data_IF_614239767492
#
_entry.id   IF_614239767492
#
_cell.length_a   1.000
_cell.length_b   1.000
_cell.length_c   1.000
_cell.angle_alpha   90.00
_cell.angle_beta   90.00
_cell.angle_gamma   90.00
#
_symmetry.space_group_name_H-M   'P 1'
#
loop_
_entity.id
_entity.type
_entity.pdbx_description
1 polymer ?
#
# COMPACT_ATOMS: atom_id res chain seq x y z
N UNK A 1 28.52 -21.12 7.16
CA UNK A 1 26.58 -20.92 7.06
C UNK A 1 26.55 -21.02 5.91
N UNK A 2 25.10 -20.88 5.98
CA UNK A 2 24.08 -20.99 4.53
C UNK A 2 23.81 -19.86 3.62
N UNK A 3 24.64 -20.00 2.49
CA UNK A 3 24.15 -18.76 1.63
C UNK A 3 23.06 -18.76 1.20
N UNK A 4 22.21 -19.90 0.81
CA UNK A 4 20.94 -19.99 0.39
C UNK A 4 19.70 -20.25 1.24
N UNK A 5 18.82 -18.96 1.12
CA UNK A 5 17.86 -19.36 2.59
C UNK A 5 17.31 -20.83 2.74
N UNK A 6 17.22 -21.96 3.91
CA UNK A 6 16.78 -23.50 4.04
C UNK A 6 15.20 -22.92 3.36
N UNK A 7 14.70 -23.73 3.08
CA UNK A 7 12.42 -23.83 3.14
C UNK A 7 12.74 -24.47 4.19
N UNK A 8 11.87 -23.66 4.99
CA UNK A 8 11.26 -23.78 6.35
C UNK A 8 9.33 -23.92 6.60
N UNK A 9 9.13 -24.43 7.73
CA UNK A 9 7.50 -24.74 7.66
C UNK A 9 6.99 -23.29 8.05
N UNK A 10 6.03 -22.55 7.21
CA UNK A 10 5.28 -21.48 7.76
C UNK A 10 5.18 -21.21 9.14
N UNK A 11 4.81 -22.26 10.03
CA UNK A 11 4.54 -22.01 11.37
C UNK A 11 5.58 -21.98 12.62
N UNK A 12 6.80 -21.93 11.99
CA UNK A 12 8.08 -22.48 12.69
C UNK A 12 7.69 -21.79 13.92
N UNK A 13 7.89 -20.34 13.45
CA UNK A 13 8.40 -19.03 14.36
C UNK A 13 7.15 -18.29 14.90
N UNK A 14 5.77 -18.72 14.85
CA UNK A 14 4.42 -18.00 15.13
C UNK A 14 4.12 -17.57 16.63
N UNK A 15 4.88 -18.33 17.72
CA UNK A 15 4.85 -17.75 18.51
C UNK A 15 6.13 -16.76 19.68
N UNK A 16 6.89 -16.20 18.14
CA UNK A 16 7.75 -15.24 18.06
C UNK A 16 7.91 -14.21 17.94
N UNK A 17 8.39 -13.08 18.14
CA UNK A 17 8.19 -12.03 17.96
C UNK A 17 9.40 -11.86 16.79
N UNK A 18 9.52 -12.51 15.68
CA UNK A 18 10.37 -12.78 14.70
C UNK A 18 10.47 -11.41 13.95
N UNK A 19 9.69 -10.03 13.94
CA UNK A 19 9.44 -8.70 13.54
C UNK A 19 10.72 -7.96 14.81
N UNK A 20 10.83 -8.82 15.53
CA UNK A 20 11.86 -7.35 16.38
C UNK A 20 12.98 -7.83 16.43
N UNK A 21 13.27 -9.44 15.91
CA UNK A 21 14.50 -10.15 15.98
C UNK A 21 15.41 -9.70 15.08
N UNK A 22 16.73 -9.44 15.18
CA UNK A 22 17.70 -9.43 14.01
C UNK A 22 18.45 -11.04 13.78
N UNK A 23 18.11 -10.78 12.37
CA UNK A 23 18.68 -12.40 11.46
C UNK A 23 19.90 -12.00 10.80
N UNK A 24 21.40 -12.85 11.28
CA UNK A 24 22.86 -12.44 10.73
C UNK A 24 23.15 -13.48 9.48
N UNK A 25 23.27 -12.69 8.87
CA UNK A 25 23.23 -13.96 7.44
C UNK A 25 24.51 -13.51 6.84
N UNK A 26 25.19 -14.52 5.65
CA UNK A 26 26.36 -13.92 5.29
C UNK A 26 25.92 -12.64 3.99
N UNK A 27 27.17 -11.98 3.90
CA UNK A 27 26.34 -10.62 3.23
C UNK A 27 26.09 -10.84 1.79
N UNK A 28 26.53 -11.80 1.18
CA UNK A 28 26.03 -11.86 0.08
C UNK A 28 24.25 -12.63 -0.18
N UNK A 29 24.18 -12.86 0.99
CA UNK A 29 22.74 -13.58 1.10
C UNK A 29 21.33 -12.56 1.51
N UNK A 30 21.97 -11.17 2.38
CA UNK A 30 20.69 -10.39 2.69
C UNK A 30 19.77 -10.31 2.27
N UNK A 31 20.02 -10.29 0.60
CA UNK A 31 18.77 -10.18 -0.08
C UNK A 31 17.83 -11.24 -0.34
N UNK A 32 19.06 -12.43 -0.52
CA UNK A 32 17.59 -13.79 -0.80
C UNK A 32 17.39 -13.96 0.44
N UNK A 33 17.78 -13.48 1.44
CA UNK A 33 17.10 -14.06 3.19
C UNK A 33 15.81 -12.71 2.93
N UNK A 34 15.96 -11.17 2.95
CA UNK A 34 15.29 -10.58 2.76
C UNK A 34 13.60 -10.76 1.68
N UNK A 35 14.16 -11.74 0.69
CA UNK A 35 12.88 -12.08 -0.31
C UNK A 35 12.10 -13.59 0.08
N UNK A 36 13.14 -14.13 0.87
CA UNK A 36 13.13 -15.44 1.02
C UNK A 36 11.33 -15.96 2.19
N UNK A 37 10.78 -16.90 1.70
CA UNK A 37 9.10 -17.14 2.66
C UNK A 37 9.98 -17.50 3.79
N UNK A 38 9.12 -16.56 4.73
CA UNK A 38 9.40 -16.84 6.60
C UNK A 38 10.27 -16.13 6.77
N UNK A 39 11.56 -15.66 6.35
CA UNK A 39 12.74 -15.38 6.64
C UNK A 39 12.69 -13.60 6.27
N UNK A 40 11.73 -13.01 5.24
CA UNK A 40 11.45 -12.00 5.18
C UNK A 40 10.76 -11.43 6.53
N UNK A 41 10.10 -11.90 7.45
CA UNK A 41 9.31 -11.15 8.37
C UNK A 41 10.26 -11.11 9.75
N UNK A 42 11.65 -11.20 9.57
CA UNK A 42 12.54 -10.97 10.46
C UNK A 42 12.56 -8.98 10.85
N UNK A 43 12.33 -8.77 11.54
CA UNK A 43 12.74 -7.57 11.82
C UNK A 43 13.63 -6.48 11.09
N UNK A 44 14.99 -7.26 11.37
CA UNK A 44 16.18 -6.39 10.79
C UNK A 44 17.21 -7.96 10.34
N UNK A 45 17.52 -7.77 8.97
CA UNK A 45 18.77 -8.92 8.43
C UNK A 45 19.74 -8.33 8.09
N UNK A 46 21.10 -8.79 8.48
CA UNK A 46 22.11 -8.12 8.43
C UNK A 46 23.17 -9.07 7.99
N UNK A 47 24.48 -8.68 7.86
CA UNK A 47 25.39 -9.33 7.50
C UNK A 47 26.03 -9.55 8.87
N UNK A 48 26.76 -11.13 8.67
CA UNK A 48 27.47 -11.90 9.82
C UNK A 48 28.78 -11.27 9.80
N UNK A 49 29.34 -10.76 8.68
CA UNK A 49 30.83 -10.09 8.59
C UNK A 49 30.96 -8.56 9.13
N UNK A 50 30.12 -8.01 9.98
CA UNK A 50 29.82 -6.67 10.94
C UNK A 50 29.84 -5.50 9.41
N UNK A 51 29.35 -5.65 8.65
CA UNK A 51 29.37 -4.91 7.71
C UNK A 51 28.17 -4.26 8.11
N UNK A 52 28.29 -3.08 8.70
CA UNK A 52 26.89 -2.03 8.92
C UNK A 52 25.97 -2.03 7.83
N UNK A 53 24.82 -2.33 7.61
CA UNK A 53 23.50 -1.97 6.96
C UNK A 53 23.56 -0.22 7.06
N UNK A 54 24.14 0.36 6.37
CA UNK A 54 24.57 1.75 6.28
C UNK A 54 23.32 2.54 6.92
N UNK A 55 21.86 2.47 6.67
CA UNK A 55 20.39 3.04 6.73
C UNK A 55 19.85 1.82 6.47
N UNK A 56 18.64 2.15 6.73
CA UNK A 56 17.43 1.54 6.25
C UNK A 56 16.88 1.73 4.97
N UNK A 57 16.14 1.17 3.95
CA UNK A 57 15.39 1.39 3.22
C UNK A 57 14.28 2.26 3.27
N UNK A 58 13.99 3.64 2.43
CA UNK A 58 12.98 4.05 2.23
C UNK A 58 11.56 3.35 2.16
N UNK A 59 10.80 3.86 3.07
CA UNK A 59 9.46 3.75 3.19
C UNK A 59 9.07 3.71 1.76
N UNK A 60 8.79 2.38 1.01
CA UNK A 60 8.29 2.73 -0.61
C UNK A 60 6.35 3.62 -0.34
N UNK A 61 6.09 4.62 -1.58
CA UNK A 61 5.44 4.50 -1.70
C UNK A 61 4.30 4.14 -2.34
N UNK A 62 2.95 3.85 -2.39
CA UNK A 62 2.31 3.10 -3.47
C UNK A 62 1.11 3.95 -4.21
N UNK A 63 1.28 3.97 -5.49
CA UNK A 63 0.41 4.72 -5.99
C UNK A 63 -0.19 3.94 -7.71
N UNK A 64 -1.19 4.54 -8.11
CA UNK A 64 -2.26 3.99 -9.59
C UNK A 64 -1.75 4.95 -10.32
N UNK A 65 -1.36 4.63 -11.57
CA UNK A 65 -1.15 4.91 -12.40
C UNK A 65 -1.53 4.28 -13.99
N UNK A 66 -1.91 4.73 -14.96
CA UNK A 66 -2.50 4.04 -15.85
C UNK A 66 -2.95 2.79 -15.88
N UNK A 67 -3.44 2.51 -14.73
CA UNK A 67 -4.31 1.52 -14.68
C UNK A 67 -3.17 0.15 -13.81
N UNK A 68 -2.39 0.99 -13.51
CA UNK A 68 -1.19 -0.17 -12.99
C UNK A 68 -0.45 0.36 -11.33
N UNK A 69 -0.71 -0.56 -10.04
CA UNK A 69 -0.01 -0.26 -9.12
C UNK A 69 1.52 0.06 -9.16
N UNK A 70 2.10 1.02 -8.68
CA UNK A 70 3.45 1.82 -8.85
C UNK A 70 3.84 1.64 -7.09
N UNK A 71 5.12 1.09 -7.28
CA UNK A 71 5.79 1.57 -6.40
C UNK A 71 7.18 1.67 -6.00
N UNK A 72 7.51 2.78 -5.35
CA UNK A 72 8.88 3.53 -5.25
C UNK A 72 9.49 4.19 -3.94
N UNK A 73 10.74 4.08 -4.20
CA UNK A 73 11.45 4.84 -3.06
C UNK A 73 12.49 5.52 -3.66
N UNK A 74 13.55 5.92 -3.10
CA UNK A 74 14.89 6.83 -3.27
C UNK A 74 16.06 5.64 -3.18
N UNK A 75 15.62 4.41 -2.11
CA UNK A 75 17.25 3.81 -2.17
C UNK A 75 17.21 3.46 -2.96
N UNK A 76 18.28 3.01 -3.68
CA UNK A 76 18.99 3.07 -4.92
C UNK A 76 19.04 1.01 -4.89
N UNK A 77 18.60 0.45 -6.16
CA UNK A 77 18.39 -0.72 -6.06
C UNK A 77 17.24 -1.83 -5.12
N UNK A 78 16.54 -0.93 -4.94
CA UNK A 78 15.62 -1.44 -4.30
C UNK A 78 14.22 -2.25 -4.48
N UNK A 79 13.70 -3.58 -4.32
CA UNK A 79 12.87 -4.25 -4.66
C UNK A 79 11.88 -4.23 -3.67
N UNK A 80 10.42 -4.44 -4.42
CA UNK A 80 9.50 -4.59 -2.99
C UNK A 80 8.55 -5.67 -3.25
N UNK A 81 8.43 -6.14 -2.13
CA UNK A 81 7.50 -6.81 -1.51
C UNK A 81 6.05 -6.81 -1.21
N UNK A 82 4.92 -7.11 -1.87
CA UNK A 82 3.60 -6.58 -1.63
C UNK A 82 2.96 -7.61 -1.29
N UNK A 83 1.60 -7.13 -0.81
CA UNK A 83 0.42 -7.73 -0.43
C UNK A 83 -0.75 -7.22 -1.12
N UNK A 84 -1.62 -7.82 -1.12
CA UNK A 84 -3.14 -7.22 -2.03
C UNK A 84 -4.01 -8.41 -1.39
N UNK A 85 -4.87 -7.62 -0.76
CA UNK A 85 -6.45 -8.73 -0.04
C UNK A 85 -7.16 -7.91 -0.60
N UNK A 86 -8.57 -8.68 -1.03
CA UNK A 86 -10.04 -7.86 -1.22
C UNK A 86 -9.77 -7.57 0.32
N UNK A 87 -11.02 -6.18 0.61
CA UNK A 87 -11.68 -6.31 1.62
C UNK A 87 -12.87 -6.68 2.48
N UNK A 88 -12.80 -8.14 1.53
CA UNK A 88 -14.04 -8.48 2.16
C UNK A 88 -13.91 -10.07 1.58
N UNK A 89 -12.63 -10.48 1.29
CA UNK A 89 -12.29 -11.97 1.56
C UNK A 89 -12.37 -12.55 2.73
N UNK A 90 -13.29 -13.52 2.43
CA UNK A 90 -13.42 -14.19 3.65
C UNK A 90 -13.95 -15.90 3.24
N UNK A 91 -13.50 -16.81 3.92
CA UNK A 91 -13.92 -18.26 4.19
C UNK A 91 -14.80 -18.59 4.86
N UNK A 92 -15.66 -19.20 4.40
CA UNK A 92 -17.21 -20.17 4.70
C UNK A 92 -17.33 -19.17 5.67
N UNK A 93 -17.52 -18.24 5.14
CA UNK A 93 -18.33 -17.23 5.86
C UNK A 93 -20.00 -17.18 5.82
N UNK A 94 -21.49 -17.20 6.43
CA UNK A 94 -22.45 -17.43 6.45
C UNK A 94 -23.46 -16.05 6.10
N UNK A 95 -23.96 -16.41 5.00
CA UNK A 95 -24.97 -15.10 4.72
C UNK A 95 -26.51 -15.83 4.67
N UNK A 96 -27.40 -14.61 5.16
CA UNK A 96 -28.95 -15.34 4.86
C UNK A 96 -29.11 -15.50 3.28
N UNK A 97 -29.24 -14.54 2.59
CA UNK A 97 -29.54 -14.31 1.50
C UNK A 97 -28.77 -13.26 0.67
N UNK A 98 -27.85 -12.00 1.50
CA UNK A 98 -27.28 -11.35 0.33
C UNK A 98 -26.00 -10.96 0.74
N UNK A 99 -24.67 -10.48 0.25
CA UNK A 99 -23.62 -10.39 0.82
C UNK A 99 -23.01 -9.35 0.02
N UNK A 100 -22.96 -8.16 0.74
CA UNK A 100 -22.40 -6.59 0.17
C UNK A 100 -20.98 -6.82 -0.57
N UNK A 101 -20.58 -6.94 -1.27
CA UNK A 101 -18.95 -6.68 -1.78
C UNK A 101 -18.16 -5.53 -1.71
N UNK A 102 -17.29 -5.40 -1.23
CA UNK A 102 -16.91 -4.20 -0.97
C UNK A 102 -15.91 -3.78 -2.44
N UNK A 103 -16.31 -2.65 -2.95
CA UNK A 103 -14.99 -2.90 -4.46
C UNK A 103 -13.72 -2.34 -3.66
N UNK A 104 -13.10 -2.63 -2.77
CA UNK A 104 -11.87 -2.64 -2.32
C UNK A 104 -10.43 -3.42 -1.74
N UNK A 105 -9.52 -2.86 -2.21
CA UNK A 105 -8.08 -3.98 -2.23
C UNK A 105 -7.50 -2.98 -0.87
N UNK A 106 -7.00 -3.59 0.30
CA UNK A 106 -6.03 -3.35 1.49
C UNK A 106 -4.83 -3.92 0.62
N UNK A 107 -3.86 -3.23 0.39
CA UNK A 107 -2.32 -3.22 0.17
C UNK A 107 -1.24 -3.01 1.15
N UNK A 108 -0.48 -3.37 1.35
CA UNK A 108 0.60 -3.35 1.49
C UNK A 108 1.94 -3.22 1.14
N UNK A 109 3.27 -2.70 1.01
CA UNK A 109 4.43 -2.56 0.52
C UNK A 109 5.72 -2.62 1.64
N UNK A 110 6.89 -3.02 1.42
CA UNK A 110 8.01 -2.72 2.54
C UNK A 110 9.27 -2.83 0.98
N UNK A 111 10.48 -2.05 1.03
CA UNK A 111 11.05 -2.36 0.28
C UNK A 111 12.61 -2.99 0.66
N UNK A 112 12.98 -3.72 -0.06
CA UNK A 112 14.58 -4.11 0.77
C UNK A 112 15.60 -3.91 -0.64
N UNK A 113 16.65 -3.67 0.00
CA UNK A 113 18.10 -3.41 -1.19
C UNK A 113 19.08 -4.15 -0.43
N UNK A 114 20.29 -4.03 -1.33
CA UNK A 114 21.48 -4.86 -0.84
C UNK A 114 22.52 -3.65 -0.06
N UNK A 115 22.58 -4.28 0.96
CA UNK A 115 23.46 -3.09 1.63
C UNK A 115 22.53 -2.24 2.56
N UNK A 116 21.11 -2.62 2.83
CA UNK A 116 20.01 -1.84 3.66
C UNK A 116 19.14 -3.14 4.17
N UNK A 117 18.78 -2.49 5.20
CA UNK A 117 17.61 -2.91 6.44
C UNK A 117 16.27 -3.15 5.97
N UNK A 118 15.57 -3.78 5.43
CA UNK A 118 14.42 -4.36 5.29
C UNK A 118 13.87 -2.28 5.73
N UNK A 119 12.97 -1.28 4.79
CA UNK A 119 12.09 -0.61 5.06
C UNK A 119 10.97 -0.74 5.69
N UNK A 120 10.22 0.26 6.60
CA UNK A 120 8.47 0.13 7.55
C UNK A 120 8.05 -0.23 5.99
N UNK A 121 6.81 -0.62 6.42
CA UNK A 121 5.81 -1.33 5.95
C UNK A 121 4.95 0.15 5.41
N UNK A 122 4.69 0.33 3.97
CA UNK A 122 3.40 1.21 3.20
C UNK A 122 2.70 0.36 3.18
N UNK A 123 0.77 1.27 3.54
CA UNK A 123 -0.41 0.85 3.55
C UNK A 123 -0.60 2.06 2.90
N UNK A 124 -1.89 1.07 1.92
CA UNK A 124 -3.06 1.94 0.86
C UNK A 124 -4.35 0.92 0.59
N UNK A 125 -5.12 1.60 0.32
CA UNK A 125 -6.09 1.10 0.20
C UNK A 125 -6.89 1.35 -1.65
N UNK A 126 -6.99 0.83 -2.20
CA UNK A 126 -7.81 0.50 -3.92
C UNK A 126 -9.02 0.65 -3.91
N UNK A 127 -9.63 1.76 -4.27
CA UNK A 127 -10.91 1.52 -4.27
C UNK A 127 -11.36 1.62 -6.00
N UNK A 128 -12.29 1.33 -6.53
CA UNK A 128 -12.63 1.50 -7.60
C UNK A 128 -14.18 2.40 -7.92
N UNK A 129 -13.91 3.01 -8.30
CA UNK A 129 -15.22 4.04 -8.29
C UNK A 129 -15.37 4.52 -10.13
N UNK A 130 -16.38 4.91 -10.67
CA UNK A 130 -17.02 5.09 -11.93
C UNK A 130 -16.15 6.07 -12.23
N UNK A 131 -16.19 6.05 -13.69
CA UNK A 131 -15.44 7.16 -14.51
C UNK A 131 -16.87 7.47 -15.34
N UNK A 132 -17.36 8.81 -15.35
CA UNK A 132 -18.13 8.80 -16.38
C UNK A 132 -17.04 9.06 -17.71
N UNK A 133 -16.95 8.72 -19.06
CA UNK A 133 -16.56 9.07 -20.08
C UNK A 133 -17.86 9.82 -21.25
N UNK A 134 -16.69 10.95 -21.16
CA UNK A 134 -17.79 11.84 -22.16
C UNK A 134 -17.82 11.37 -23.35
N UNK A 135 -18.76 10.53 -23.93
CA UNK A 135 -18.33 9.75 -25.80
C UNK A 135 -19.54 10.41 -26.24
N UNK A 136 -19.14 10.87 -27.60
CA UNK A 136 -20.25 11.50 -28.29
C UNK A 136 -21.39 10.90 -28.60
N UNK A 137 -21.48 9.71 -28.23
CA UNK A 137 -22.63 8.52 -28.82
C UNK A 137 -23.08 7.90 -27.65
N UNK A 138 -24.67 8.25 -27.88
CA UNK A 138 -25.97 7.64 -27.05
C UNK A 138 -26.04 7.02 -25.69
N UNK A 139 -24.67 6.71 -25.41
CA UNK A 139 -24.95 5.78 -23.52
C UNK A 139 -23.89 6.54 -23.03
N UNK A 140 -23.30 7.30 -22.25
CA UNK A 140 -21.97 6.72 -21.83
C UNK A 140 -21.31 6.12 -21.03
N UNK A 141 -20.71 5.81 -21.48
CA UNK A 141 -20.12 3.99 -20.79
C UNK A 141 -19.62 4.41 -19.77
N UNK A 142 -19.96 4.15 -18.40
CA UNK A 142 -19.44 3.56 -17.08
C UNK A 142 -18.16 3.06 -17.12
N UNK A 143 -17.25 3.08 -17.03
CA UNK A 143 -16.21 2.66 -16.26
C UNK A 143 -15.49 2.74 -15.08
N UNK A 144 -15.14 1.30 -14.63
CA UNK A 144 -14.46 1.51 -12.94
C UNK A 144 -12.96 1.90 -13.04
N UNK A 145 -12.48 2.89 -12.50
CA UNK A 145 -11.25 3.01 -12.19
C UNK A 145 -10.75 3.02 -10.97
N UNK A 146 -9.58 2.45 -10.65
CA UNK A 146 -8.99 2.48 -9.51
C UNK A 146 -8.79 4.06 -8.95
N UNK A 147 -8.36 4.28 -7.36
CA UNK A 147 -8.32 5.13 -6.62
C UNK A 147 -6.81 4.58 -5.12
N UNK A 148 -6.31 5.14 -5.56
CA UNK A 148 -5.60 3.97 -4.38
C UNK A 148 -5.46 5.41 -3.40
N UNK A 149 -6.02 5.40 -1.89
CA UNK A 149 -5.86 6.32 -0.82
C UNK A 149 -4.91 5.67 0.36
N UNK A 150 -3.62 6.48 0.59
CA UNK A 150 -2.81 6.49 1.60
C UNK A 150 -2.94 7.33 2.46
N UNK A 151 -2.42 7.01 3.78
CA UNK A 151 -2.79 7.87 4.75
C UNK A 151 -0.92 8.15 5.41
N UNK A 152 -0.57 9.08 5.94
CA UNK A 152 0.50 9.59 6.20
C UNK A 152 0.33 10.21 7.29
N UNK A 153 1.40 10.36 8.21
CA UNK A 153 1.82 11.64 9.22
C UNK A 153 0.26 12.71 9.30
N UNK A 154 -0.98 11.68 9.25
CA UNK A 154 -2.39 13.45 9.00
C UNK A 154 -2.15 13.50 7.43
N UNK A 155 -1.41 13.21 6.99
CA UNK A 155 -1.79 13.58 5.03
C UNK A 155 -2.73 12.45 4.73
N UNK A 156 -3.79 12.95 4.06
CA UNK A 156 -4.56 11.93 2.65
C UNK A 156 -3.90 12.21 1.26
N UNK A 157 -3.52 10.99 1.32
CA UNK A 157 -3.04 11.03 -0.66
C UNK A 157 -3.92 10.50 -1.17
N UNK A 158 -4.82 10.95 -2.50
CA UNK A 158 -5.59 9.96 -3.29
C UNK A 158 -4.65 10.02 -4.40
N UNK A 159 -4.31 9.07 -5.37
CA UNK A 159 -3.70 8.62 -6.79
C UNK A 159 -4.48 7.67 -7.80
N UNK A 160 -4.04 8.05 -8.89
CA UNK A 160 -5.06 7.74 -9.68
C UNK A 160 -6.52 8.26 -10.37
N UNK A 161 -6.17 9.99 -10.12
CA UNK A 161 -7.04 11.12 -10.31
C UNK A 161 -6.68 11.34 -11.77
N UNK A 162 -7.53 11.61 -12.20
CA UNK A 162 -7.23 12.84 -14.12
C UNK A 162 -6.47 14.19 -13.53
N UNK A 163 -6.22 14.42 -14.27
CA UNK A 163 -5.63 15.89 -14.18
C UNK A 163 -5.95 17.29 -14.23
N UNK A 164 -6.14 17.84 -13.12
CA UNK A 164 -6.81 18.92 -12.84
C UNK A 164 -8.36 18.26 -11.90
N UNK A 165 -8.68 16.91 -11.82
CA UNK A 165 -9.72 16.93 -11.11
C UNK A 165 -9.89 16.94 -10.06
N UNK A 166 -11.15 17.89 -9.63
CA UNK A 166 -11.24 18.28 -8.47
C UNK A 166 -11.67 17.68 -7.33
N UNK A 167 -10.91 17.47 -6.22
CA UNK A 167 -11.43 16.17 -5.20
C UNK A 167 -11.76 17.01 -3.75
N UNK A 168 -12.67 17.60 -2.67
CA UNK A 168 -13.53 17.71 -2.09
C UNK A 168 -13.39 17.21 -0.70
N UNK A 169 -13.33 17.52 0.53
CA UNK A 169 -12.48 16.86 1.13
C UNK A 169 -14.28 17.28 2.32
N UNK A 170 -14.29 16.55 3.14
CA UNK A 170 -15.04 16.85 4.28
C UNK A 170 -14.99 15.57 5.41
N UNK A 171 -15.25 16.08 6.92
CA UNK A 171 -15.56 15.15 7.98
C UNK A 171 -16.76 14.42 7.45
N UNK A 172 -16.89 13.94 9.00
CA UNK A 172 -18.32 13.13 8.81
C UNK A 172 -19.50 13.49 8.99
N UNK A 173 -19.09 14.73 10.22
CA UNK A 173 -20.68 16.23 9.94
C UNK A 173 -21.19 16.36 8.40
N UNK A 174 -20.11 16.60 7.55
CA UNK A 174 -20.56 17.47 5.80
C UNK A 174 -19.91 18.43 6.08
N UNK A 175 -19.46 19.04 7.41
CA UNK A 175 -18.17 19.95 7.35
C UNK A 175 -16.81 19.99 6.09
N UNK A 176 -17.04 20.93 5.32
CA UNK A 176 -15.95 20.73 4.28
C UNK A 176 -14.57 21.35 4.78
N UNK A 177 -13.55 20.05 4.76
CA UNK A 177 -12.00 20.29 5.31
C UNK A 177 -11.49 21.39 4.31
N UNK A 178 -11.62 20.58 3.44
CA UNK A 178 -10.77 21.43 2.01
C UNK A 178 -11.00 20.87 0.35
N UNK A 179 -10.62 21.50 -0.47
CA UNK A 179 -10.82 21.43 -1.82
C UNK A 179 -9.14 21.24 -2.49
N UNK A 180 -8.92 20.46 -3.75
CA UNK A 180 -7.32 20.29 -4.06
C UNK A 180 -7.72 19.86 -5.83
N UNK A 181 -7.37 20.55 -6.50
CA UNK A 181 -7.05 20.03 -7.60
C UNK A 181 -6.37 18.85 -8.08
N UNK A 182 -6.32 17.61 -8.69
CA UNK A 182 -5.41 16.72 -9.17
C UNK A 182 -4.24 17.45 -9.79
N UNK A 183 -3.10 17.26 -9.28
CA UNK A 183 -1.78 17.24 -9.99
C UNK A 183 -0.99 15.98 -10.34
N UNK A 184 -0.30 15.86 -11.79
CA UNK A 184 0.37 14.35 -11.86
C UNK A 184 -0.52 13.01 -11.29
N UNK A 185 -2.01 13.37 -11.66
CA UNK A 185 -2.88 12.06 -11.01
C UNK A 185 -2.89 11.63 -9.33
N UNK A 186 -2.39 12.75 -8.22
CA UNK A 186 -2.53 12.68 -7.17
C UNK A 186 -3.41 14.18 -6.65
N UNK A 187 -3.75 13.67 -5.28
CA UNK A 187 -4.27 15.42 -4.86
C UNK A 187 -4.37 14.83 -3.15
N UNK A 188 -3.81 15.72 -2.54
CA UNK A 188 -3.69 15.33 -0.89
C UNK A 188 -4.29 16.28 -0.03
N UNK A 189 -4.79 15.97 1.08
CA UNK A 189 -5.11 17.50 2.32
C UNK A 189 -4.22 16.59 3.48
N UNK A 190 -3.77 18.09 4.51
CA UNK A 190 -3.33 17.70 5.45
C UNK A 190 -5.06 17.84 7.00
N UNK A 191 -4.98 16.58 7.72
CA UNK A 191 -6.49 16.35 8.19
C UNK A 191 -6.14 16.08 9.17
N UNK A 192 -6.84 16.10 10.76
CA UNK A 192 -6.86 15.29 11.93
C UNK A 192 -7.92 14.95 12.52
N UNK A 193 -8.81 14.80 11.75
CA UNK A 193 -10.20 14.41 11.80
C UNK A 193 -9.76 12.60 11.71
N UNK A 194 -10.07 11.96 12.77
CA UNK A 194 -10.46 10.36 12.37
C UNK A 194 -10.68 9.79 11.12
N UNK A 195 -11.42 10.23 10.43
CA UNK A 195 -12.36 10.02 9.28
C UNK A 195 -12.28 11.27 8.58
N UNK A 196 -12.30 11.07 7.23
CA UNK A 196 -12.12 11.87 6.16
C UNK A 196 -12.90 11.11 5.13
N UNK A 197 -13.79 11.93 4.38
CA UNK A 197 -15.29 11.77 3.32
C UNK A 197 -14.43 12.70 1.97
N UNK A 198 -13.65 11.72 0.95
CA UNK A 198 -12.88 12.64 -0.14
C UNK A 198 -14.05 12.32 -1.51
N UNK A 199 -14.93 13.51 -1.26
CA UNK A 199 -15.29 13.35 -3.12
C UNK A 199 -15.07 13.63 -4.41
N UNK A 200 -15.14 12.85 -5.03
CA UNK A 200 -14.64 12.89 -6.22
C UNK A 200 -16.10 12.99 -7.19
N UNK A 201 -16.14 13.82 -8.11
CA UNK A 201 -17.16 14.19 -8.84
C UNK A 201 -18.56 13.21 -8.21
N UNK A 202 -19.47 12.68 -8.63
CA UNK A 202 -20.46 12.23 -7.84
C UNK A 202 -20.54 11.05 -6.83
N UNK A 203 -18.48 10.64 -6.95
CA UNK A 203 -18.41 9.70 -5.89
C UNK A 203 -17.95 10.05 -4.93
N UNK A 204 -17.70 9.35 -3.38
CA UNK A 204 -17.47 9.79 -2.01
C UNK A 204 -16.76 8.09 -1.58
N UNK A 205 -15.26 8.61 -0.71
CA UNK A 205 -14.35 7.40 -0.33
C UNK A 205 -14.36 7.91 0.54
N UNK A 206 -14.77 7.30 1.75
CA UNK A 206 -14.60 7.12 3.36
C UNK A 206 -13.19 6.89 3.98
N UNK A 207 -12.30 7.41 4.29
CA UNK A 207 -11.10 7.12 4.22
C UNK A 207 -11.00 6.88 6.08
N UNK A 208 -10.36 6.13 6.46
CA UNK A 208 -10.42 6.17 8.04
C UNK A 208 -8.37 6.75 7.78
N UNK A 209 -8.82 7.42 9.15
CA UNK A 209 -6.67 7.77 9.23
C UNK A 209 -6.59 6.51 10.14
#
# INVERSE_FOLDING_TARGET
MATTPPTIYVGCFDDCSINKAKLMVPKASVSSYGSAAVWKYFGTIVPVDGGEVSSECEKPSINYVSGKLKFGCQTPGAEYHYTIKAADECTDALAKDEVSLAARYDISCFAIADGYSRSETATAKLYWISANIETDCIAPATQMRGVVVSTEGGIVTLSGLKENERVTFYNVSGIKLGETRAMNGQASISATDDVIIARIGSQSIKVKQ
#
